data_IF_420010754290
#
_entry.id   IF_420010754290
#
_cell.length_a   1.000
_cell.length_b   1.000
_cell.length_c   1.000
_cell.angle_alpha   90.00
_cell.angle_beta   90.00
_cell.angle_gamma   90.00
#
_symmetry.space_group_name_H-M   'P 1'
#
loop_
_entity.id
_entity.type
_entity.pdbx_description
1 polymer ?
#
# COMPACT_ATOMS: atom_id res chain seq x y z
N UNK A 1 26.82 49.17 -6.36
CA UNK A 1 27.29 48.45 -5.25
C UNK A 1 25.95 47.90 -4.64
N UNK A 2 24.84 48.73 -4.78
CA UNK A 2 23.73 48.73 -4.15
C UNK A 2 22.31 47.97 -4.60
N UNK A 3 22.39 47.04 -5.76
CA UNK A 3 22.01 45.99 -6.21
C UNK A 3 21.91 44.97 -6.28
N UNK A 4 23.42 44.19 -5.22
CA UNK A 4 23.56 43.04 -5.19
C UNK A 4 23.23 42.45 -4.07
N UNK A 5 23.23 43.38 -2.81
CA UNK A 5 22.66 43.09 -1.82
C UNK A 5 21.66 42.82 -1.57
N UNK A 6 20.24 43.52 -1.96
CA UNK A 6 19.07 43.10 -2.65
C UNK A 6 18.37 41.72 -2.90
N UNK A 7 19.33 41.07 -3.31
CA UNK A 7 19.24 39.90 -3.74
C UNK A 7 19.44 38.56 -2.65
N UNK A 8 20.35 38.81 -1.49
CA UNK A 8 20.83 37.82 -0.49
C UNK A 8 19.93 38.02 0.37
N UNK A 9 18.56 39.34 0.97
CA UNK A 9 17.87 39.04 1.71
C UNK A 9 16.65 38.69 1.44
N UNK A 10 16.41 38.71 -0.09
CA UNK A 10 14.92 37.78 -0.16
C UNK A 10 14.84 36.07 -0.53
N UNK A 11 15.80 35.77 0.11
CA UNK A 11 16.58 34.37 -0.48
C UNK A 11 15.54 33.54 0.89
N UNK A 12 15.51 34.23 2.24
CA UNK A 12 14.70 33.59 3.57
C UNK A 12 13.77 34.05 3.67
N UNK A 13 12.39 33.30 2.95
CA UNK A 13 10.87 33.42 3.46
C UNK A 13 10.06 32.61 2.49
N UNK A 14 10.12 31.43 2.84
CA UNK A 14 8.66 31.10 2.25
C UNK A 14 9.04 29.94 1.56
N UNK A 15 8.73 28.10 1.73
CA UNK A 15 8.67 26.89 0.70
C UNK A 15 8.79 25.81 1.92
N UNK A 16 8.21 25.79 2.50
CA UNK A 16 7.70 24.32 3.27
C UNK A 16 6.46 23.72 2.37
N UNK A 17 7.64 22.93 1.41
CA UNK A 17 6.53 22.10 0.56
C UNK A 17 5.63 21.21 1.39
N UNK A 18 4.50 21.49 1.99
CA UNK A 18 3.30 20.62 2.32
C UNK A 18 3.21 19.35 1.74
N UNK A 19 3.49 17.97 1.61
CA UNK A 19 2.84 17.16 1.15
C UNK A 19 0.95 17.17 0.47
N UNK A 20 0.62 18.45 0.06
CA UNK A 20 -0.70 18.96 -0.07
C UNK A 20 -1.72 18.17 -1.02
N UNK A 21 -0.85 17.31 -2.03
CA UNK A 21 -1.31 17.09 -3.27
C UNK A 21 -1.74 15.60 -3.38
N UNK A 22 -1.59 15.15 -2.33
CA UNK A 22 -1.89 12.90 -1.76
C UNK A 22 -3.86 13.47 -1.15
N UNK A 23 -3.93 14.78 -0.04
CA UNK A 23 -4.86 14.70 0.30
C UNK A 23 -6.29 15.12 -0.40
N UNK A 24 -6.04 16.32 -1.96
CA UNK A 24 -7.08 16.55 -2.11
C UNK A 24 -7.47 15.63 -3.00
N UNK A 25 -6.41 14.42 -3.63
CA UNK A 25 -7.42 13.52 -4.45
C UNK A 25 -8.04 11.97 -3.64
N UNK A 26 -7.66 12.06 -2.35
CA UNK A 26 -8.46 11.28 -1.54
C UNK A 26 -9.72 11.88 -1.18
N UNK A 27 -9.70 13.36 -0.87
CA UNK A 27 -10.84 14.12 -0.48
C UNK A 27 -11.85 14.31 -1.76
N UNK A 28 -11.62 14.45 -2.54
CA UNK A 28 -12.21 14.16 -3.67
C UNK A 28 -12.97 12.92 -4.35
N UNK A 29 -12.28 12.15 -3.77
CA UNK A 29 -12.68 10.71 -3.77
C UNK A 29 -14.02 9.93 -3.02
N UNK A 30 -13.58 10.60 -1.54
CA UNK A 30 -14.71 10.29 -0.49
C UNK A 30 -15.31 11.47 -0.42
N UNK A 31 -15.63 12.25 -1.39
CA UNK A 31 -16.61 13.59 -1.00
C UNK A 31 -17.45 13.02 -2.57
N UNK A 32 -16.88 12.33 -3.51
CA UNK A 32 -17.52 11.97 -4.45
C UNK A 32 -18.30 10.94 -4.10
N UNK A 33 -17.67 9.68 -3.41
CA UNK A 33 -18.82 8.59 -2.63
C UNK A 33 -19.56 8.95 -1.76
N UNK A 34 -19.33 9.96 -0.91
CA UNK A 34 -20.65 10.50 -0.12
C UNK A 34 -21.34 11.17 -0.67
N UNK A 35 -21.25 11.84 -1.88
CA UNK A 35 -22.38 12.26 -2.54
C UNK A 35 -23.21 11.38 -3.25
N UNK A 36 -22.60 9.89 -3.76
CA UNK A 36 -22.85 9.05 -4.06
C UNK A 36 -23.91 8.08 -3.08
N UNK A 37 -23.61 8.25 -1.77
CA UNK A 37 -24.20 7.65 -0.80
C UNK A 37 -25.20 8.54 -0.32
N UNK A 38 -25.75 9.99 -0.47
CA UNK A 38 -26.68 10.57 -0.34
C UNK A 38 -27.31 10.76 -1.65
N UNK A 39 -27.17 10.41 -2.63
CA UNK A 39 -28.07 9.64 -3.87
C UNK A 39 -29.07 8.91 -3.75
N UNK A 40 -28.11 7.89 -3.10
CA UNK A 40 -29.01 6.24 -2.66
C UNK A 40 -29.67 6.32 -1.29
N UNK A 41 -29.73 7.39 -0.82
CA UNK A 41 -30.79 7.37 0.10
C UNK A 41 -31.70 7.87 0.25
N UNK A 42 -33.05 7.29 -1.17
CA UNK A 42 -33.71 8.09 -0.88
C UNK A 42 -34.95 7.30 0.17
N UNK A 43 -34.93 7.96 1.38
CA UNK A 43 -36.20 6.92 1.76
C UNK A 43 -37.13 6.46 1.18
N UNK A 44 -37.67 5.17 1.34
CA UNK A 44 -38.77 4.64 0.51
C UNK A 44 -40.03 5.45 0.78
N UNK A 45 -39.95 5.98 1.64
CA UNK A 45 -41.51 7.37 1.85
C UNK A 45 -41.51 7.96 0.65
N UNK A 46 -40.60 8.08 0.15
CA UNK A 46 -41.10 8.71 -1.62
C UNK A 46 -41.70 7.84 -2.36
N UNK A 47 -41.69 6.62 -2.41
CA UNK A 47 -41.94 5.52 -3.62
C UNK A 47 -43.40 5.07 -2.71
N UNK A 48 -43.86 5.40 -1.75
CA UNK A 48 -45.47 5.49 -1.85
C UNK A 48 -45.52 6.96 -2.39
N UNK A 49 -46.54 6.78 -3.75
CA UNK A 49 -46.72 7.88 -4.90
C UNK A 49 -47.40 9.06 -3.80
N UNK A 50 -46.61 10.25 -3.95
CA UNK A 50 -47.02 11.81 -3.58
C UNK A 50 -48.56 11.63 -3.70
N UNK A 51 -49.55 11.98 -2.94
CA UNK A 51 -50.94 12.19 -3.03
C UNK A 51 -50.98 12.90 -4.34
N UNK A 52 -51.44 12.35 -5.25
CA UNK A 52 -51.90 13.29 -6.39
C UNK A 52 -52.56 14.10 -5.77
N UNK A 53 -52.39 15.21 -6.49
CA UNK A 53 -52.87 17.08 -6.09
C UNK A 53 -54.28 17.02 -6.43
N UNK A 54 -55.09 16.39 -6.24
CA UNK A 54 -56.75 16.06 -6.83
C UNK A 54 -57.59 16.66 -6.29
N UNK A 55 -57.19 18.31 -6.01
CA UNK A 55 -57.85 19.07 -4.68
C UNK A 55 -59.11 19.74 -5.48
N UNK A 56 -59.40 18.86 -6.05
CA UNK A 56 -61.17 19.16 -6.30
C UNK A 56 -62.54 18.32 -5.91
N UNK A 57 -62.13 16.62 -5.84
CA UNK A 57 -63.00 16.11 -5.58
C UNK A 57 -63.09 14.93 -4.40
N UNK A 58 -62.38 14.93 -3.46
CA UNK A 58 -61.66 13.97 -2.94
C UNK A 58 -63.08 13.96 -1.24
N UNK A 59 -63.71 13.15 -1.52
CA UNK A 59 -64.69 13.13 -0.62
C UNK A 59 -64.37 12.78 1.24
N UNK A 60 -64.48 13.20 1.97
CA UNK A 60 -63.96 13.12 3.13
C UNK A 60 -64.23 11.39 4.07
N UNK A 61 -63.74 10.66 4.50
CA UNK A 61 -63.95 9.28 5.28
C UNK A 61 -65.30 9.66 5.93
N UNK A 62 -65.71 10.64 7.03
CA UNK A 62 -66.69 10.75 7.46
C UNK A 62 -68.10 10.78 6.62
N UNK A 63 -68.13 11.86 5.36
CA UNK A 63 -68.57 12.25 4.26
C UNK A 63 -68.94 10.26 3.43
N UNK A 64 -68.30 9.94 3.36
CA UNK A 64 -68.46 8.62 2.92
C UNK A 64 -69.39 7.79 3.67
N UNK A 65 -69.26 7.69 4.77
CA UNK A 65 -70.21 6.66 5.72
C UNK A 65 -71.45 7.37 6.03
N UNK A 66 -71.73 8.62 5.93
CA UNK A 66 -73.11 9.22 5.95
C UNK A 66 -73.42 9.16 4.64
N UNK A 67 -72.77 9.14 3.28
CA UNK A 67 -73.79 8.50 2.51
C UNK A 67 -74.20 7.55 1.88
N UNK A 68 -73.11 6.31 2.66
CA UNK A 68 -73.74 4.93 2.62
C UNK A 68 -74.72 5.00 3.52
N UNK A 69 -75.36 5.45 4.49
CA UNK A 69 -75.96 5.26 5.49
C UNK A 69 -77.34 5.95 5.08
N UNK A 70 -76.86 7.30 4.30
CA UNK A 70 -78.17 7.76 3.07
C UNK A 70 -78.61 7.25 2.12
N UNK A 71 -77.53 5.73 1.70
CA UNK A 71 -78.28 5.21 0.53
C UNK A 71 -78.11 5.09 -0.77
N UNK A 72 -76.69 6.41 -0.76
CA UNK A 72 -76.18 6.58 -2.25
C UNK A 72 -75.48 6.43 -2.75
N UNK A 73 -75.03 5.43 -2.26
CA UNK A 73 -73.67 4.48 -2.90
C UNK A 73 -74.26 3.37 -3.44
N UNK A 74 -73.53 3.03 -4.91
CA UNK A 74 -73.60 2.13 -5.65
C UNK A 74 -72.54 1.03 -5.81
N UNK A 75 -71.28 1.20 -5.86
CA UNK A 75 -70.33 0.49 -5.47
C UNK A 75 -69.05 0.95 -4.71
N UNK A 76 -68.42 0.00 -3.69
CA UNK A 76 -67.25 0.78 -3.17
C UNK A 76 -66.18 -0.24 -3.35
N UNK A 77 -65.21 0.29 -4.37
CA UNK A 77 -63.40 -0.82 -4.55
C UNK A 77 -62.58 -0.04 -3.73
N UNK A 78 -62.18 -1.28 -2.78
CA UNK A 78 -60.97 -1.08 -1.68
C UNK A 78 -59.83 -1.42 -2.69
N UNK A 79 -58.71 -0.81 -2.58
CA UNK A 79 -57.29 -0.41 -2.97
C UNK A 79 -56.64 -1.12 -1.34
N UNK A 80 -56.31 -1.71 -1.00
CA UNK A 80 -55.72 -1.82 0.32
C UNK A 80 -54.36 -1.75 0.27
N UNK A 81 -53.40 -2.06 -0.46
CA UNK A 81 -52.18 -1.45 -0.77
C UNK A 81 -52.04 0.07 -1.08
N UNK A 82 -52.75 1.15 -1.68
CA UNK A 82 -52.97 2.41 -1.53
C UNK A 82 -53.49 2.96 -0.30
N UNK A 83 -54.38 2.36 0.10
CA UNK A 83 -54.78 2.96 1.22
C UNK A 83 -56.16 3.69 0.68
N UNK A 84 -56.71 3.44 -0.48
CA UNK A 84 -58.07 4.41 -0.80
C UNK A 84 -58.97 3.44 -0.82
N UNK A 85 -59.73 4.38 -1.63
CA UNK A 85 -61.65 3.89 -1.61
C UNK A 85 -61.74 4.31 -2.88
N UNK A 86 -62.45 3.77 -4.25
CA UNK A 86 -63.07 4.33 -5.03
C UNK A 86 -64.78 4.08 -4.74
N UNK A 87 -65.48 5.15 -4.89
CA UNK A 87 -66.42 5.34 -4.25
C UNK A 87 -67.57 5.65 -5.78
N UNK A 88 -68.45 4.85 -6.25
CA UNK A 88 -69.28 5.68 -7.04
C UNK A 88 -70.98 5.79 -6.90
N UNK A 89 -71.71 7.05 -6.56
CA UNK A 89 -72.33 7.27 -6.09
C UNK A 89 -73.71 6.93 -7.43
N UNK A 90 -74.86 6.40 -6.64
CA UNK A 90 -76.44 6.20 -7.79
C UNK A 90 -76.68 7.47 -8.77
N UNK A 91 -76.61 8.79 -8.58
CA UNK A 91 -76.63 9.62 -9.03
C UNK A 91 -75.62 10.27 -9.62
N UNK A 92 -74.28 9.69 -10.20
CA UNK A 92 -73.59 9.72 -11.21
C UNK A 92 -73.95 9.39 -12.58
N UNK A 93 -73.87 9.88 -13.47
CA UNK A 93 -73.40 9.37 -14.50
C UNK A 93 -72.27 8.09 -15.18
N UNK A 94 -72.81 6.92 -16.02
CA UNK A 94 -71.64 5.88 -15.80
C UNK A 94 -70.43 6.40 -16.21
N UNK A 95 -70.30 7.03 -16.56
CA UNK A 95 -68.96 7.83 -17.38
C UNK A 95 -68.22 9.09 -16.46
N UNK A 96 -68.63 9.17 -15.14
CA UNK A 96 -67.61 9.92 -14.08
C UNK A 96 -66.30 9.15 -13.81
N UNK A 97 -65.65 9.86 -13.18
CA UNK A 97 -64.55 9.37 -12.50
C UNK A 97 -64.77 9.01 -11.19
N UNK A 98 -64.85 7.90 -10.72
CA UNK A 98 -65.31 7.75 -9.14
C UNK A 98 -64.13 8.71 -8.46
N UNK A 99 -65.09 8.41 -6.72
CA UNK A 99 -64.44 9.83 -6.04
C UNK A 99 -63.55 8.93 -4.70
N UNK A 100 -62.12 9.50 -5.29
CA UNK A 100 -61.50 8.39 -4.11
C UNK A 100 -61.50 8.86 -3.27
N UNK A 101 -61.58 8.37 -1.76
CA UNK A 101 -61.57 8.39 -0.26
C UNK A 101 -60.21 7.78 0.17
N UNK A 102 -59.57 8.54 1.04
CA UNK A 102 -58.26 8.00 1.84
C UNK A 102 -59.41 7.26 3.10
N UNK A 103 -58.50 6.08 3.15
CA UNK A 103 -58.87 5.10 4.60
C UNK A 103 -58.04 4.93 5.53
N UNK A 104 -58.55 5.22 6.55
CA UNK A 104 -57.44 5.74 8.10
C UNK A 104 -56.65 4.05 8.32
N UNK A 105 -57.48 2.92 7.79
CA UNK A 105 -56.38 2.37 8.22
C UNK A 105 -56.57 1.07 7.47
N UNK A 106 -56.18 -0.40 7.15
CA UNK A 106 -56.11 -1.64 6.72
C UNK A 106 -57.46 -2.53 6.69
N UNK A 107 -58.19 -2.16 8.41
CA UNK A 107 -59.51 -2.86 8.73
C UNK A 107 -60.35 -1.97 8.91
N UNK A 108 -61.45 -1.13 8.06
CA UNK A 108 -62.44 0.13 8.23
C UNK A 108 -63.69 -0.61 8.63
N UNK A 109 -64.32 -1.01 10.09
CA UNK A 109 -65.18 -2.76 10.49
C UNK A 109 -66.62 -1.11 10.53
N UNK A 110 -66.74 0.06 10.56
CA UNK A 110 -67.64 0.47 10.43
C UNK A 110 -67.88 0.89 9.43
N UNK A 111 -67.49 1.23 8.01
CA UNK A 111 -67.64 1.48 6.62
C UNK A 111 -68.06 -0.28 6.31
N UNK A 112 -68.14 -1.51 6.53
CA UNK A 112 -67.67 -2.55 6.22
C UNK A 112 -69.53 -3.14 7.09
N UNK A 113 -69.12 -2.44 8.03
CA UNK A 113 -70.74 -2.19 8.70
C UNK A 113 -72.24 -1.75 7.98
N UNK A 114 -71.61 -0.38 7.34
CA UNK A 114 -72.73 0.65 7.15
C UNK A 114 -72.73 -0.07 5.80
N UNK A 115 -71.53 -0.63 4.62
CA UNK A 115 -72.61 -1.16 3.50
C UNK A 115 -73.19 -2.61 3.65
N UNK A 116 -72.94 -3.59 4.40
CA UNK A 116 -73.44 -4.46 4.41
C UNK A 116 -74.90 -4.33 4.61
N UNK A 117 -75.16 -3.52 5.71
CA UNK A 117 -76.71 -2.75 6.38
C UNK A 117 -77.36 -2.22 4.94
N UNK A 118 -76.95 -1.57 4.37
CA UNK A 118 -77.42 -1.05 2.97
C UNK A 118 -77.37 -1.37 1.79
N UNK A 119 -76.76 -3.00 1.48
CA UNK A 119 -76.58 -3.85 0.37
C UNK A 119 -75.63 -3.22 -0.68
N UNK A 120 -74.75 -2.63 -0.36
CA UNK A 120 -73.54 -2.38 -0.80
C UNK A 120 -73.12 -3.19 -1.26
N UNK A 121 -72.49 -3.23 -2.95
CA UNK A 121 -71.48 -3.95 -3.51
C UNK A 121 -69.95 -3.74 -3.23
N UNK A 122 -68.88 -4.66 -2.30
CA UNK A 122 -67.57 -4.54 -1.78
C UNK A 122 -66.76 -4.85 -2.44
N UNK A 123 -65.50 -4.59 -3.58
CA UNK A 123 -65.03 -4.97 -3.97
C UNK A 123 -63.36 -4.67 -3.63
N UNK A 124 -62.89 -5.97 -3.62
CA UNK A 124 -61.65 -5.69 -3.38
C UNK A 124 -60.25 -5.56 -4.14
N UNK A 125 -59.95 -4.77 -5.09
CA UNK A 125 -58.64 -4.73 -5.97
C UNK A 125 -57.37 -4.25 -5.60
N UNK A 126 -56.38 -4.92 -5.21
CA UNK A 126 -55.15 -4.58 -4.64
C UNK A 126 -54.64 -4.39 -6.42
N UNK A 127 -53.93 -2.87 -6.13
CA UNK A 127 -52.95 -2.50 -7.32
C UNK A 127 -51.79 -3.47 -7.40
N UNK A 128 -51.50 -3.46 -8.48
CA UNK A 128 -49.70 -3.95 -8.61
C UNK A 128 -48.69 -2.67 -8.66
N UNK A 129 -48.09 -3.31 -7.75
CA UNK A 129 -46.89 -1.78 -6.72
C UNK A 129 -45.88 -2.17 -7.84
N UNK A 130 -45.81 -1.58 -9.12
CA UNK A 130 -45.02 -1.22 -9.85
C UNK A 130 -43.61 -0.85 -9.43
N UNK A 131 -43.78 0.45 -8.46
CA UNK A 131 -42.70 1.29 -7.83
C UNK A 131 -41.61 0.15 -7.37
N UNK A 132 -41.80 -1.45 -6.84
CA UNK A 132 -40.42 -1.76 -6.58
C UNK A 132 -39.77 -2.15 -8.03
N UNK A 133 -39.95 -2.78 -8.70
CA UNK A 133 -39.37 -3.34 -10.54
C UNK A 133 -38.69 -1.75 -10.45
N UNK A 134 -38.88 -0.99 -10.77
CA UNK A 134 -38.63 0.15 -11.39
C UNK A 134 -37.16 0.68 -10.53
N UNK A 135 -37.39 0.53 -9.11
CA UNK A 135 -36.24 0.80 -8.02
C UNK A 135 -35.62 0.00 -8.45
N UNK A 136 -35.67 -1.32 -8.34
CA UNK A 136 -34.52 -2.31 -8.54
C UNK A 136 -33.63 -2.22 -10.01
N UNK A 137 -34.38 -1.72 -10.79
CA UNK A 137 -33.68 -1.65 -12.25
C UNK A 137 -32.54 -0.67 -12.13
N UNK A 138 -33.26 1.05 -11.72
CA UNK A 138 -32.24 1.58 -11.64
C UNK A 138 -31.01 1.87 -10.95
N UNK A 139 -31.55 0.73 -9.70
CA UNK A 139 -30.05 0.84 -8.83
C UNK A 139 -29.69 -0.66 -9.62
N UNK A 140 -29.99 -1.29 -9.61
CA UNK A 140 -29.13 -2.40 -10.72
C UNK A 140 -28.20 -2.33 -11.18
N UNK A 141 -28.89 -1.34 -12.17
CA UNK A 141 -27.98 -0.59 -13.57
C UNK A 141 -26.80 0.18 -13.06
N UNK A 142 -26.98 0.70 -11.98
CA UNK A 142 -26.19 1.83 -11.32
C UNK A 142 -24.87 0.93 -10.97
N UNK A 143 -25.15 0.14 -10.10
CA UNK A 143 -24.17 -1.17 -9.33
C UNK A 143 -23.50 -1.85 -10.41
N UNK A 144 -24.24 -2.25 -11.52
CA UNK A 144 -23.83 -2.69 -12.94
C UNK A 144 -22.41 -1.82 -13.79
N UNK A 145 -23.02 -0.82 -13.21
CA UNK A 145 -22.03 0.61 -14.46
C UNK A 145 -20.47 0.39 -13.51
N UNK A 146 -20.67 0.58 -12.05
CA UNK A 146 -19.34 0.76 -11.20
C UNK A 146 -18.80 -0.71 -11.39
N UNK A 147 -19.22 -2.01 -11.24
CA UNK A 147 -18.64 -2.57 -11.03
C UNK A 147 -17.84 -2.89 -12.03
N UNK A 148 -18.29 -2.51 -13.63
CA UNK A 148 -17.87 -2.73 -15.33
C UNK A 148 -16.59 -1.59 -14.96
N UNK A 149 -16.53 -0.19 -14.61
CA UNK A 149 -15.65 0.41 -14.56
C UNK A 149 -14.34 0.24 -13.84
N UNK A 150 -14.94 -0.18 -12.50
CA UNK A 150 -13.89 -1.03 -11.60
C UNK A 150 -13.16 -2.15 -12.42
N UNK A 151 -13.59 -3.02 -13.08
CA UNK A 151 -13.24 -4.05 -13.89
C UNK A 151 -11.83 -3.05 -14.77
N UNK A 152 -12.46 -2.16 -15.58
CA UNK A 152 -12.02 -1.57 -16.73
C UNK A 152 -10.95 -1.16 -15.99
N UNK A 153 -10.69 -0.81 -15.05
CA UNK A 153 -9.64 0.23 -14.48
C UNK A 153 -8.47 -0.90 -13.55
N UNK A 154 -8.90 -2.01 -13.21
CA UNK A 154 -8.23 -3.29 -12.99
C UNK A 154 -7.58 -3.65 -14.27
N UNK A 155 -8.36 -3.29 -15.21
CA UNK A 155 -7.51 -4.01 -16.86
C UNK A 155 -6.87 -3.22 -16.81
N UNK A 156 -6.72 -1.96 -16.84
CA UNK A 156 -5.69 -0.59 -17.32
C UNK A 156 -4.59 -1.07 -16.57
N UNK A 157 -4.25 -1.00 -15.30
CA UNK A 157 -3.41 -1.55 -14.03
C UNK A 157 -2.71 -2.87 -14.63
N UNK A 158 -3.41 -3.61 -14.89
CA UNK A 158 -2.46 -5.06 -15.43
C UNK A 158 -1.91 -4.79 -16.70
N UNK A 159 -1.97 -3.42 -17.58
CA UNK A 159 -1.38 -3.63 -18.28
C UNK A 159 0.03 -3.05 -17.97
N UNK A 160 0.37 -2.37 -16.73
CA UNK A 160 1.48 -2.11 -16.37
C UNK A 160 2.33 -3.46 -15.13
N UNK A 161 2.21 -4.85 -15.81
CA UNK A 161 1.96 -5.74 -14.81
C UNK A 161 3.43 -5.95 -14.57
N UNK A 162 4.58 -5.20 -15.76
CA UNK A 162 6.02 -5.27 -15.31
C UNK A 162 6.60 -4.56 -13.97
N UNK A 163 5.71 -3.90 -13.25
CA UNK A 163 6.25 -2.96 -12.14
C UNK A 163 5.84 -3.61 -10.63
N UNK A 164 4.72 -4.25 -10.24
CA UNK A 164 4.63 -5.26 -9.28
C UNK A 164 5.02 -6.77 -9.11
N UNK A 165 5.55 -7.07 -9.98
CA UNK A 165 6.61 -8.62 -9.53
C UNK A 165 8.61 -7.95 -9.25
N UNK A 166 8.22 -7.00 -9.55
CA UNK A 166 9.56 -6.55 -8.82
C UNK A 166 10.23 -5.95 -7.68
N UNK A 167 9.17 -6.03 -6.78
CA UNK A 167 9.30 -6.09 -5.66
C UNK A 167 10.90 -7.16 -4.59
N UNK A 168 10.78 -7.87 -5.10
CA UNK A 168 11.74 -9.00 -5.09
C UNK A 168 13.12 -8.62 -5.37
N UNK A 169 13.08 -7.93 -7.13
CA UNK A 169 14.23 -7.82 -7.45
C UNK A 169 15.21 -6.39 -6.87
N UNK A 170 15.36 -6.18 -5.57
CA UNK A 170 15.69 -4.70 -5.21
C UNK A 170 16.84 -4.54 -6.01
N UNK A 171 16.92 -3.77 -7.55
CA UNK A 171 18.41 -3.44 -7.97
C UNK A 171 19.00 -2.63 -7.15
N UNK A 172 19.74 -2.89 -6.32
CA UNK A 172 20.67 -2.25 -5.15
C UNK A 172 21.88 -2.00 -6.63
N UNK A 173 21.90 -0.54 -6.52
CA UNK A 173 23.29 0.63 -7.07
C UNK A 173 24.42 -0.36 -6.59
N UNK A 174 24.63 -1.14 -6.20
CA UNK A 174 26.28 -1.68 -5.87
C UNK A 174 27.18 -0.80 -6.87
N UNK A 175 27.74 0.32 -6.61
CA UNK A 175 29.12 0.62 -6.76
C UNK A 175 30.06 -0.09 -7.57
N UNK A 176 30.29 -0.78 -8.84
CA UNK A 176 31.42 -1.53 -9.37
C UNK A 176 31.84 -0.52 -9.85
N UNK A 177 33.46 -0.48 -9.02
CA UNK A 177 34.21 0.31 -9.69
C UNK A 177 35.20 -0.79 -10.43
N UNK A 178 35.22 -0.70 -11.58
CA UNK A 178 36.11 -1.70 -12.39
C UNK A 178 37.92 -1.50 -11.83
N UNK A 179 37.75 0.02 -12.12
CA UNK A 179 39.26 0.19 -11.73
C UNK A 179 39.31 1.18 -10.89
N UNK A 180 39.62 1.39 -9.50
CA UNK A 180 39.69 2.92 -7.88
C UNK A 180 40.43 4.02 -8.55
N UNK A 181 41.69 3.27 -9.16
CA UNK A 181 42.59 3.87 -9.62
C UNK A 181 43.56 5.29 -8.60
N UNK A 182 43.22 4.28 -6.99
CA UNK A 182 43.86 4.77 -6.07
C UNK A 182 45.07 3.46 -5.58
N UNK A 183 46.41 3.78 -5.39
CA UNK A 183 47.64 2.80 -5.00
C UNK A 183 47.48 2.92 -3.39
N UNK A 184 48.58 2.14 -2.74
CA UNK A 184 48.71 2.18 -1.28
C UNK A 184 50.05 3.54 -1.18
N UNK A 185 50.41 3.71 -2.48
CA UNK A 185 51.79 5.34 -2.29
C UNK A 185 50.36 6.60 -1.99
N UNK A 186 49.06 6.65 -2.25
CA UNK A 186 48.02 7.18 -2.00
C UNK A 186 48.09 7.48 -0.71
N UNK A 187 48.00 6.71 -0.17
CA UNK A 187 47.69 6.46 1.61
C UNK A 187 48.56 6.61 2.66
N UNK A 188 48.64 7.47 3.29
CA UNK A 188 49.81 8.08 4.26
C UNK A 188 49.43 7.43 5.57
N UNK A 189 50.49 7.30 6.65
CA UNK A 189 50.45 7.39 7.76
C UNK A 189 49.72 6.19 8.43
N UNK A 190 50.09 5.44 7.58
CA UNK A 190 49.40 3.73 8.24
C UNK A 190 50.20 2.43 7.70
N UNK A 191 51.41 2.70 7.65
CA UNK A 191 52.52 1.48 7.35
C UNK A 191 51.92 0.46 7.72
N UNK A 192 52.01 0.42 9.13
CA UNK A 192 51.36 -1.46 9.42
C UNK A 192 50.91 -2.06 8.55
N UNK A 193 49.04 -1.32 8.56
CA UNK A 193 47.93 -2.02 8.20
C UNK A 193 48.35 -2.35 6.72
N UNK A 194 49.24 -1.27 5.50
CA UNK A 194 49.67 -2.15 4.62
C UNK A 194 50.38 -2.96 4.61
N UNK A 195 51.29 -3.21 5.69
CA UNK A 195 51.78 -4.28 5.03
C UNK A 195 51.86 -5.66 5.87
N UNK A 196 50.46 -5.58 6.41
CA UNK A 196 49.74 -6.76 6.90
C UNK A 196 48.75 -6.69 5.38
N UNK A 197 47.97 -5.80 4.92
CA UNK A 197 47.00 -6.11 3.81
C UNK A 197 47.80 -6.34 2.24
N UNK A 198 49.33 -6.39 2.70
CA UNK A 198 50.28 -6.67 1.40
C UNK A 198 49.74 -8.07 0.93
N UNK A 199 50.00 -9.30 2.17
CA UNK A 199 49.59 -10.56 2.04
C UNK A 199 48.10 -10.89 1.15
N UNK A 200 46.72 -9.82 1.35
CA UNK A 200 45.95 -10.05 0.58
C UNK A 200 45.98 -9.56 -0.64
N UNK A 201 46.75 -8.33 -0.99
CA UNK A 201 46.65 -8.19 -2.29
C UNK A 201 47.53 -9.14 -3.14
N UNK A 202 48.79 -9.96 -2.49
CA UNK A 202 49.84 -10.49 -3.35
C UNK A 202 48.65 -11.95 -3.75
N UNK A 203 47.88 -12.50 -2.58
CA UNK A 203 47.04 -13.49 -2.80
C UNK A 203 46.13 -13.12 -4.13
N UNK A 204 45.51 -12.37 -3.90
CA UNK A 204 45.01 -11.57 -5.35
C UNK A 204 45.78 -11.54 -6.75
N UNK A 205 46.63 -10.97 -6.22
CA UNK A 205 47.51 -10.88 -7.69
C UNK A 205 48.03 -12.69 -8.10
N UNK A 206 48.15 -13.49 -7.23
CA UNK A 206 49.14 -15.03 -7.66
C UNK A 206 48.39 -16.20 -6.70
N UNK A 207 46.96 -16.23 -6.70
CA UNK A 207 46.62 -17.14 -5.72
C UNK A 207 46.88 -18.83 -6.08
N UNK A 208 47.44 -19.24 -7.02
CA UNK A 208 48.04 -19.86 -7.46
C UNK A 208 49.09 -20.73 -6.62
N UNK A 209 49.89 -20.03 -6.16
CA UNK A 209 51.01 -20.06 -5.25
C UNK A 209 50.72 -20.09 -3.75
N UNK A 210 49.53 -19.67 -3.00
CA UNK A 210 48.93 -20.57 -1.77
C UNK A 210 47.95 -21.28 -1.95
N UNK A 211 47.66 -22.03 -3.04
CA UNK A 211 46.61 -22.92 -3.11
C UNK A 211 47.65 -23.93 -3.43
N UNK A 212 48.75 -23.84 -3.81
CA UNK A 212 49.67 -25.06 -4.11
C UNK A 212 50.25 -25.66 -2.57
N UNK A 213 50.14 -24.35 -1.69
CA UNK A 213 50.83 -24.53 -0.13
C UNK A 213 50.12 -25.14 0.62
N UNK A 214 48.35 -25.27 0.22
CA UNK A 214 47.50 -25.52 1.29
C UNK A 214 47.21 -24.43 1.89
N UNK A 215 47.50 -23.61 2.05
CA UNK A 215 47.26 -21.72 2.76
C UNK A 215 45.70 -21.61 2.47
N UNK A 216 45.16 -21.33 3.83
CA UNK A 216 43.49 -21.10 3.91
C UNK A 216 43.91 -19.29 3.75
N UNK A 217 43.32 -18.99 2.89
CA UNK A 217 42.96 -17.71 2.67
C UNK A 217 42.04 -17.10 3.78
N UNK A 218 42.28 -15.53 4.28
CA UNK A 218 41.08 -14.96 5.36
C UNK A 218 39.78 -14.62 4.06
N UNK A 219 38.90 -15.39 4.24
CA UNK A 219 38.42 -14.64 3.33
C UNK A 219 37.17 -13.46 3.71
N UNK A 220 37.48 -13.15 5.12
CA UNK A 220 36.94 -11.31 5.36
C UNK A 220 38.09 -10.74 6.29
N UNK A 221 38.45 -9.32 6.09
CA UNK A 221 39.14 -8.42 6.94
C UNK A 221 38.48 -7.36 7.30
N UNK A 222 38.48 -7.19 8.54
CA UNK A 222 37.89 -6.19 9.28
C UNK A 222 38.65 -5.22 9.88
N UNK A 223 38.07 -3.52 8.91
CA UNK A 223 39.33 -2.49 9.25
C UNK A 223 38.15 -1.90 10.22
N UNK A 224 39.49 -1.60 11.62
CA UNK A 224 39.04 -1.13 12.81
C UNK A 224 39.57 0.33 13.40
N UNK A 225 38.68 1.50 13.31
CA UNK A 225 39.60 2.85 13.79
C UNK A 225 38.47 3.49 13.79
N UNK A 226 39.18 5.17 14.25
CA UNK A 226 38.16 6.24 14.24
C UNK A 226 37.54 6.70 13.22
N UNK A 227 36.53 7.12 13.42
CA UNK A 227 36.31 8.20 11.72
C UNK A 227 37.63 9.07 10.91
N UNK A 228 37.18 9.06 9.94
CA UNK A 228 38.37 9.69 9.29
C UNK A 228 39.98 9.27 9.17
N UNK A 229 39.87 7.94 9.13
CA UNK A 229 41.29 7.45 9.45
C UNK A 229 41.61 6.94 8.09
N UNK A 230 41.14 6.90 7.19
CA UNK A 230 40.98 6.41 5.48
C UNK A 230 40.48 4.81 5.51
N UNK A 231 39.86 4.35 6.35
CA UNK A 231 39.42 2.82 6.01
C UNK A 231 38.69 2.76 4.78
N UNK A 232 38.06 3.75 4.17
CA UNK A 232 37.60 3.27 3.07
C UNK A 232 38.40 3.67 1.69
N UNK A 233 39.94 4.64 1.69
CA UNK A 233 40.70 4.79 1.11
C UNK A 233 41.94 3.36 1.04
N UNK A 234 42.16 3.53 1.95
CA UNK A 234 42.43 1.85 2.51
C UNK A 234 42.40 0.97 1.64
N UNK A 235 40.97 -0.10 1.59
CA UNK A 235 40.22 -0.95 0.98
C UNK A 235 39.73 -0.61 -0.87
N UNK A 236 40.13 0.98 -1.10
CA UNK A 236 40.58 1.34 -2.56
C UNK A 236 41.53 0.88 -3.06
N UNK A 237 42.38 1.41 -1.97
CA UNK A 237 44.22 0.99 -2.43
C UNK A 237 44.55 -0.46 -2.94
N UNK A 238 43.97 -1.59 -1.68
CA UNK A 238 44.03 -2.65 -1.89
C UNK A 238 43.33 -2.82 -3.08
N UNK A 239 42.23 -2.73 -3.57
CA UNK A 239 41.65 -3.27 -5.03
C UNK A 239 42.34 -2.55 -6.24
N UNK A 240 43.05 -1.56 -6.55
CA UNK A 240 43.83 -0.59 -7.22
C UNK A 240 44.88 -1.51 -7.46
N UNK A 241 45.63 -1.79 -6.35
CA UNK A 241 47.02 -2.52 -6.13
C UNK A 241 47.05 -3.77 -6.81
N UNK A 242 45.57 -4.48 -6.23
CA UNK A 242 45.19 -5.70 -6.80
C UNK A 242 44.74 -5.75 -8.09
N UNK A 243 44.45 -4.75 -8.85
CA UNK A 243 43.70 -4.83 -10.21
C UNK A 243 42.52 -5.18 -10.15
N UNK A 244 41.78 -5.40 -9.41
CA UNK A 244 40.67 -6.50 -9.25
C UNK A 244 39.16 -5.45 -8.91
N UNK A 245 38.24 -6.04 -9.89
CA UNK A 245 37.16 -5.23 -9.58
C UNK A 245 36.99 -4.95 -7.89
N UNK A 246 36.14 -3.18 -7.84
CA UNK A 246 35.55 -3.18 -6.38
C UNK A 246 34.27 -3.06 -6.17
N UNK A 247 33.75 -3.71 -5.73
CA UNK A 247 32.21 -3.65 -4.98
C UNK A 247 31.96 -3.34 -3.75
N UNK A 248 31.57 -1.42 -3.66
CA UNK A 248 31.26 -1.18 -2.63
C UNK A 248 30.12 -0.57 -1.88
N UNK A 249 29.48 -0.80 -1.07
CA UNK A 249 28.26 -0.86 -0.42
C UNK A 249 28.29 -0.11 1.02
N UNK A 250 27.43 0.87 1.59
CA UNK A 250 27.42 0.97 3.08
C UNK A 250 26.09 0.07 3.93
N UNK A 251 26.85 -0.38 5.10
CA UNK A 251 25.92 -1.48 5.70
C UNK A 251 24.75 -0.63 5.78
N UNK A 252 24.15 0.73 6.23
CA UNK A 252 23.17 1.23 6.31
C UNK A 252 22.25 0.95 5.11
N UNK A 253 23.02 0.76 3.84
CA UNK A 253 21.68 0.22 2.54
C UNK A 253 21.37 -1.37 2.83
N UNK A 254 21.80 -2.02 3.97
CA UNK A 254 20.94 -3.21 4.38
C UNK A 254 19.87 -2.91 4.96
N UNK A 255 19.87 -2.46 5.90
CA UNK A 255 18.42 -1.74 6.94
C UNK A 255 17.87 -0.89 6.26
N UNK A 256 16.52 -1.60 5.77
CA UNK A 256 15.18 -0.75 5.68
C UNK A 256 14.02 -1.34 6.65
N UNK A 257 13.00 -0.24 5.88
CA UNK A 257 11.54 -0.83 7.15
C UNK A 257 10.57 -1.79 6.04
N UNK A 258 11.05 -2.71 5.38
CA UNK A 258 10.66 -3.42 4.57
C UNK A 258 11.31 -5.04 5.02
N UNK A 259 10.71 -6.00 5.32
CA UNK A 259 11.38 -7.33 6.08
C UNK A 259 11.89 -7.92 4.89
N UNK A 260 12.94 -8.10 4.97
CA UNK A 260 13.86 -9.13 4.07
C UNK A 260 14.02 -8.61 2.41
N UNK A 261 14.10 -7.32 2.20
CA UNK A 261 14.65 -6.53 1.79
C UNK A 261 16.13 -6.18 1.55
N UNK A 262 16.72 -6.50 2.71
CA UNK A 262 17.94 -6.29 3.26
C UNK A 262 18.64 -7.68 2.54
N UNK A 263 18.45 -9.24 3.34
CA UNK A 263 18.61 -10.32 2.96
C UNK A 263 18.37 -10.73 1.28
N UNK A 264 17.53 -10.12 0.79
CA UNK A 264 17.59 -10.29 -0.68
C UNK A 264 19.13 -9.33 -2.06
N UNK A 265 19.40 -8.21 -0.97
CA UNK A 265 20.39 -7.71 -1.16
C UNK A 265 21.89 -7.83 -1.16
N UNK A 266 21.52 -8.69 0.31
CA UNK A 266 23.05 -9.52 0.33
C UNK A 266 23.49 -10.86 -0.74
N UNK A 267 22.06 -11.48 -0.90
CA UNK A 267 22.21 -12.32 -1.89
C UNK A 267 22.60 -12.00 -3.23
N UNK A 268 21.78 -10.98 -3.36
CA UNK A 268 22.50 -10.41 -5.51
C UNK A 268 23.84 -10.14 -4.97
N UNK A 269 24.55 -9.05 -4.34
CA UNK A 269 25.77 -8.79 -4.01
C UNK A 269 26.76 -9.88 -4.39
N UNK A 270 26.62 -10.57 -3.20
CA UNK A 270 27.42 -12.17 -3.69
C UNK A 270 27.29 -12.65 -4.73
N UNK A 271 25.95 -13.00 -5.27
CA UNK A 271 25.69 -13.16 -6.70
C UNK A 271 26.97 -12.71 -7.83
N UNK A 272 26.53 -11.24 -7.90
CA UNK A 272 27.52 -10.60 -8.63
C UNK A 272 28.64 -10.68 -8.98
N UNK A 273 29.72 -10.86 -6.95
CA UNK A 273 30.90 -10.81 -6.82
C UNK A 273 30.99 -12.17 -7.46
N UNK A 274 30.24 -13.13 -7.77
CA UNK A 274 30.74 -14.43 -7.82
C UNK A 274 30.85 -14.34 -9.22
N UNK A 275 29.83 -14.30 -10.37
CA UNK A 275 30.26 -13.73 -11.13
C UNK A 275 31.25 -12.57 -12.12
N UNK A 276 31.89 -12.08 -10.99
CA UNK A 276 33.13 -10.96 -11.16
C UNK A 276 34.14 -11.41 -10.45
N UNK A 277 34.40 -12.51 -9.90
CA UNK A 277 35.95 -13.10 -9.39
C UNK A 277 37.24 -13.53 -10.41
N UNK A 278 37.81 -12.72 -9.94
CA UNK A 278 38.41 -12.45 -8.26
C UNK A 278 37.82 -11.24 -7.92
N UNK A 279 37.69 -10.83 -6.88
CA UNK A 279 37.29 -9.24 -6.65
C UNK A 279 36.88 -9.08 -5.01
N UNK A 280 36.91 -7.78 -4.99
CA UNK A 280 36.54 -7.29 -3.71
C UNK A 280 35.47 -6.75 -3.07
N UNK A 281 34.91 -7.27 -2.70
CA UNK A 281 34.03 -6.83 -1.31
C UNK A 281 33.95 -5.72 -0.76
N UNK A 282 33.18 -4.31 -0.81
CA UNK A 282 33.43 -3.36 0.59
C UNK A 282 32.31 -3.28 1.43
N UNK A 283 32.72 -3.11 2.58
CA UNK A 283 31.00 -2.99 3.23
C UNK A 283 31.46 -2.05 4.17
N UNK A 284 31.04 -0.61 4.11
CA UNK A 284 31.48 0.18 4.76
C UNK A 284 30.67 0.21 6.36
N UNK A 285 30.89 0.77 7.63
CA UNK A 285 29.81 0.97 8.61
C UNK A 285 28.99 -0.70 8.73
N UNK A 286 29.56 -1.77 8.59
CA UNK A 286 29.27 -2.76 8.77
C UNK A 286 28.39 -2.71 10.41
N UNK A 287 28.83 -2.50 11.40
CA UNK A 287 27.70 -1.32 12.40
C UNK A 287 26.67 -1.47 12.35
N UNK A 288 25.97 -0.78 11.50
CA UNK A 288 24.73 -0.98 11.01
C UNK A 288 23.58 -2.17 10.95
N UNK A 289 24.14 -2.91 10.27
CA UNK A 289 23.72 -4.27 10.46
C UNK A 289 24.25 -5.28 11.05
N UNK A 290 25.57 -5.36 11.62
CA UNK A 290 26.04 -6.27 12.72
C UNK A 290 26.21 -5.67 13.62
N UNK A 291 25.24 -5.09 14.51
CA UNK A 291 25.48 -4.70 15.78
C UNK A 291 24.55 -5.96 16.67
N UNK A 292 25.07 -6.77 17.91
CA UNK A 292 24.67 -7.33 18.52
C UNK A 292 23.13 -6.77 19.55
N UNK A 293 22.37 -8.15 19.22
CA UNK A 293 21.15 -7.51 20.10
C UNK A 293 20.75 -7.18 21.29
N UNK A 294 20.40 -6.43 21.71
CA UNK A 294 19.65 -5.46 22.89
C UNK A 294 18.66 -6.27 23.51
N UNK A 295 18.09 -7.14 24.97
CA UNK A 295 17.12 -7.72 24.91
C UNK A 295 15.66 -7.00 24.92
N UNK A 296 15.23 -6.57 24.02
CA UNK A 296 14.41 -5.31 23.37
C UNK A 296 13.30 -6.01 22.85
N UNK A 297 11.95 -6.01 23.79
CA UNK A 297 10.75 -6.93 22.82
C UNK A 297 10.35 -5.74 21.78
N UNK A 298 10.72 -5.98 20.41
CA UNK A 298 10.27 -5.31 19.53
C UNK A 298 10.48 -5.56 17.83
N UNK A 299 9.56 -5.59 17.22
CA UNK A 299 9.76 -6.36 16.33
C UNK A 299 10.33 -5.81 14.76
N UNK A 300 11.06 -4.68 15.21
CA UNK A 300 12.01 -4.03 14.45
C UNK A 300 13.33 -4.31 13.96
N UNK A 301 13.70 -5.47 15.11
CA UNK A 301 14.83 -6.37 15.21
C UNK A 301 15.30 -7.24 14.37
N UNK A 302 13.97 -7.81 13.71
CA UNK A 302 14.26 -9.28 12.74
C UNK A 302 14.79 -9.01 11.50
N UNK A 303 14.21 -7.71 10.31
CA UNK A 303 14.96 -7.23 9.93
C UNK A 303 16.56 -7.70 9.46
N UNK A 304 17.23 -6.88 10.46
CA UNK A 304 18.87 -6.57 10.95
C UNK A 304 19.06 -7.93 11.14
N UNK A 305 18.73 -8.85 11.88
CA UNK A 305 19.49 -10.09 12.09
C UNK A 305 19.03 -11.03 10.97
N UNK A 306 17.58 -10.90 10.49
CA UNK A 306 17.91 -11.62 8.32
C UNK A 306 18.96 -11.42 8.44
N UNK A 307 18.73 -10.07 7.94
CA UNK A 307 19.66 -9.45 6.72
C UNK A 307 21.58 -10.21 7.25
N UNK A 308 21.89 -10.21 8.60
CA UNK A 308 23.46 -10.55 8.99
C UNK A 308 23.07 -11.85 9.18
N UNK A 309 22.41 -12.74 9.61
CA UNK A 309 22.28 -13.97 9.06
C UNK A 309 22.40 -14.33 7.47
N UNK A 310 22.08 -13.53 7.06
CA UNK A 310 22.44 -13.79 5.60
C UNK A 310 23.76 -13.66 4.96
N UNK A 311 24.00 -12.78 5.67
CA UNK A 311 25.49 -12.12 5.39
C UNK A 311 26.38 -13.13 5.75
N UNK A 312 25.97 -13.64 7.11
CA UNK A 312 26.63 -14.75 7.36
C UNK A 312 26.95 -16.65 6.92
N UNK A 313 25.90 -16.29 6.18
CA UNK A 313 25.29 -17.48 5.36
C UNK A 313 26.10 -17.60 4.02
N UNK A 314 26.19 -16.53 3.19
CA UNK A 314 26.93 -16.05 2.13
C UNK A 314 28.60 -16.33 2.37
N UNK A 315 29.04 -15.57 3.32
CA UNK A 315 30.58 -15.89 4.32
C UNK A 315 30.90 -17.37 4.68
N UNK A 316 29.76 -18.31 5.30
CA UNK A 316 30.49 -18.94 5.18
C UNK A 316 30.19 -20.53 3.64
N UNK A 317 28.94 -19.91 3.03
CA UNK A 317 28.81 -20.86 1.67
C UNK A 317 30.25 -20.81 0.46
N UNK A 318 31.16 -19.69 0.85
CA UNK A 318 32.53 -19.97 -0.11
C UNK A 318 33.05 -21.03 0.59
N UNK A 319 32.85 -22.14 -0.21
CA UNK A 319 34.00 -23.70 -0.43
C UNK A 319 34.96 -23.31 -1.31
N UNK A 320 36.31 -23.19 -0.54
CA UNK A 320 37.49 -23.40 -1.59
C UNK A 320 37.93 -21.86 -1.85
N UNK A 321 39.10 -21.83 -2.72
CA UNK A 321 39.42 -20.27 -3.15
C UNK A 321 38.79 -19.44 -4.63
N UNK A 322 37.39 -19.75 -3.82
CA UNK A 322 36.79 -18.77 -5.18
C UNK A 322 37.04 -17.17 -5.62
N UNK A 323 38.53 -16.47 -4.79
CA UNK A 323 39.08 -15.49 -4.94
C UNK A 323 38.09 -13.98 -4.75
N UNK A 324 37.14 -14.70 -4.11
CA UNK A 324 36.46 -13.02 -3.81
C UNK A 324 36.86 -13.06 -2.05
N UNK A 325 36.90 -11.49 -1.37
CA UNK A 325 37.73 -11.15 -0.24
C UNK A 325 36.72 -10.30 0.35
N UNK A 326 36.00 -10.33 1.39
CA UNK A 326 35.09 -9.60 1.77
C UNK A 326 35.68 -8.29 2.94
N UNK A 327 35.98 -7.23 2.17
CA UNK A 327 36.40 -6.00 3.51
C UNK A 327 35.56 -5.33 4.40
N UNK A 328 35.59 -5.33 5.50
CA UNK A 328 34.19 -4.10 6.35
C UNK A 328 35.21 -3.88 7.12
N UNK A 329 34.36 -2.16 7.12
CA UNK A 329 34.91 -1.30 7.66
C UNK A 329 34.07 -0.96 8.93
N UNK A 330 34.67 -0.59 10.69
CA UNK A 330 33.81 -0.19 11.34
C UNK A 330 34.27 1.00 12.19
N UNK A 331 34.20 1.59 12.85
CA UNK A 331 34.29 2.48 13.90
C UNK A 331 34.26 1.67 15.36
N UNK A 332 33.12 1.44 15.70
CA UNK A 332 32.19 0.59 16.81
C UNK A 332 32.82 -0.73 16.61
N UNK A 333 33.71 -1.46 16.95
CA UNK A 333 34.25 -2.96 16.89
C UNK A 333 33.35 -3.95 18.32
N UNK A 334 33.63 -2.66 19.44
CA UNK A 334 32.97 -3.20 20.52
C UNK A 334 31.47 -3.49 20.63
N UNK A 335 30.10 -2.99 19.69
CA UNK A 335 28.53 -3.11 19.25
C UNK A 335 28.72 -4.34 18.66
N UNK A 336 29.74 -4.69 17.86
CA UNK A 336 29.47 -6.15 16.37
C UNK A 336 29.09 -7.43 17.33
N UNK A 337 28.57 -8.15 16.73
CA UNK A 337 28.18 -9.28 17.03
C UNK A 337 29.09 -10.10 17.01
N UNK A 338 29.41 -11.53 18.17
CA UNK A 338 30.68 -11.83 18.23
C UNK A 338 30.94 -12.94 17.40
N UNK A 339 29.71 -13.31 16.18
CA UNK A 339 29.59 -14.50 15.04
C UNK A 339 29.89 -13.90 14.11
N UNK A 340 29.83 -12.32 13.64
CA UNK A 340 31.07 -11.84 12.83
C UNK A 340 32.80 -11.89 12.63
N UNK A 341 33.27 -12.14 14.18
CA UNK A 341 34.32 -12.10 14.03
C UNK A 341 34.96 -13.63 14.69
N UNK A 342 33.96 -14.64 14.25
CA UNK A 342 34.30 -15.68 14.27
C UNK A 342 35.44 -16.31 13.08
N UNK A 343 36.87 -17.50 13.51
CA UNK A 343 37.14 -17.88 12.46
C UNK A 343 36.29 -18.51 11.12
N UNK A 344 36.66 -18.21 9.87
CA UNK A 344 35.78 -18.43 8.76
C UNK A 344 35.17 -17.15 8.08
N UNK A 345 35.28 -16.11 8.94
CA UNK A 345 34.45 -15.03 8.72
C UNK A 345 35.34 -13.66 8.60
N UNK A 346 35.44 -12.47 9.52
CA UNK A 346 36.36 -11.43 9.54
C UNK A 346 36.88 -12.01 10.28
N UNK A 347 38.15 -13.20 9.85
CA UNK A 347 39.56 -13.89 10.56
C UNK A 347 40.40 -13.05 10.64
N UNK A 348 40.40 -11.93 10.20
CA UNK A 348 41.80 -10.58 10.03
C UNK A 348 41.11 -9.16 11.01
N UNK A 349 41.75 -8.61 11.53
CA UNK A 349 41.59 -7.50 11.98
C UNK A 349 42.66 -6.58 12.15
N UNK A 350 42.78 -5.68 11.43
CA UNK A 350 43.92 -4.44 11.34
C UNK A 350 42.95 -3.29 11.86
N UNK A 351 43.88 -2.64 12.89
CA UNK A 351 44.00 -1.53 13.45
C UNK A 351 44.56 -0.40 12.33
N UNK A 352 43.09 0.88 12.09
CA UNK A 352 43.95 1.88 11.48
C UNK A 352 43.76 3.29 11.72
#
# INVERSE_FOLDING_TARGET
>A
MKQAEDKALMGKLGGRKHPLKKSLVTGTVTAMWLMLQSALVTPPSMAQGSPRDSSELSLSYSGLVQRIEAGEVSKIEIDPVRGVAEVRLKNQPKDSAPQEVVLFENNNPELLEAARKNGVDLEVQPSTDGGTLAWLITHGLLAFVLIMALLMFLRRTSNSSGQAMNFGKSKARFQMEAKTGIMFDDVAGIEEAKEELQEVVTFLKKPERFTAIGAKIPKGVLLVGPPGTGKTLLAKAIAGEAGVPFFSISGSEFVEMFVGVGASRVRDLFKKAKENAPCIIFIDEIDAVGRQRGTGIGGGNDEREQTLNQLLTEMDGFEGNTGIIIIAATNRPDVLDSALLRPGRFDRQVQV
#
